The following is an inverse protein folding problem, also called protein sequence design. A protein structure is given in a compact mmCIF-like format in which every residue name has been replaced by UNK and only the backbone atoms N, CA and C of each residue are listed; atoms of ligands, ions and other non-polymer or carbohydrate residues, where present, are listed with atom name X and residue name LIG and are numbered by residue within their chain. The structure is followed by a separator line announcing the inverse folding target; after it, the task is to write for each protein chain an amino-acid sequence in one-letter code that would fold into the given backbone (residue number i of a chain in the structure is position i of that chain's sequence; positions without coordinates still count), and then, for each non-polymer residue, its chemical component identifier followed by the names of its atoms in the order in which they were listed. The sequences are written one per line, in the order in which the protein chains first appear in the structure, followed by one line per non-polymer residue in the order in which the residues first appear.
data_IF_292162377493
#
_entry.id   IF_292162377493
#
_cell.length_a   1.000
_cell.length_b   1.000
_cell.length_c   1.000
_cell.angle_alpha   90.00
_cell.angle_beta   90.00
_cell.angle_gamma   90.00
#
_symmetry.space_group_name_H-M   'P 1'
#
loop_
_entity.id
_entity.type
_entity.pdbx_description
1 polymer ?
#
# COMPACT_ATOMS: atom_id res chain seq x y z
N UNK A 1 -20.98 12.19 2.02
CA UNK A 1 -19.78 11.55 1.26
C UNK A 1 -19.05 10.98 2.57
N UNK A 2 -18.66 9.32 2.78
CA UNK A 2 -17.44 8.76 3.57
C UNK A 2 -16.26 9.37 3.81
N UNK A 3 -15.50 9.70 4.33
CA UNK A 3 -13.98 10.05 4.57
C UNK A 3 -13.42 8.76 4.15
N UNK A 4 -12.85 8.45 2.75
CA UNK A 4 -11.50 7.21 2.66
C UNK A 4 -10.16 7.63 3.45
N UNK A 5 -10.08 5.97 4.35
CA UNK A 5 -8.92 5.57 5.43
C UNK A 5 -8.32 4.41 4.42
N UNK A 6 -6.74 4.39 5.02
CA UNK A 6 -6.10 3.17 4.94
C UNK A 6 -6.73 2.25 4.74
N UNK A 7 -7.50 1.67 5.79
CA UNK A 7 -8.52 1.04 5.49
C UNK A 7 -9.25 0.41 4.87
N UNK A 8 -9.65 1.42 3.59
CA UNK A 8 -10.50 1.19 2.94
C UNK A 8 -9.86 0.77 1.67
N UNK A 9 -8.49 0.33 1.53
CA UNK A 9 -7.78 0.10 0.38
C UNK A 9 -8.06 -2.02 0.38
N UNK A 10 -8.62 -2.14 -0.58
CA UNK A 10 -9.02 -3.41 -1.46
C UNK A 10 -8.37 -4.23 -1.19
N UNK A 11 -8.18 -5.52 -0.84
CA UNK A 11 -7.33 -6.74 -1.61
C UNK A 11 -6.85 -6.27 -2.70
N UNK A 12 -5.25 -6.40 -2.39
CA UNK A 12 -4.07 -6.07 -3.55
C UNK A 12 -3.77 -7.86 -3.84
N UNK A 13 -3.75 -8.74 -3.38
CA UNK A 13 -3.43 -9.87 -3.60
C UNK A 13 -3.32 -10.60 -4.88
N UNK A 14 -2.21 -11.20 -5.79
CA UNK A 14 -1.84 -11.67 -6.71
C UNK A 14 -1.30 -10.19 -7.61
N UNK A 15 -1.08 -8.97 -7.01
CA UNK A 15 -0.58 -8.07 -8.19
C UNK A 15 1.09 -7.89 -7.38
N UNK A 16 1.79 -7.17 -8.49
CA UNK A 16 3.14 -6.92 -7.80
C UNK A 16 3.12 -5.23 -8.34
N UNK A 17 3.83 -4.26 -6.52
CA UNK A 17 3.98 -3.28 -7.01
C UNK A 17 5.50 -2.43 -6.69
N UNK A 18 6.03 -1.86 -7.84
CA UNK A 18 7.16 -1.21 -7.56
C UNK A 18 7.17 0.23 -6.67
N UNK A 19 7.67 0.46 -5.52
CA UNK A 19 7.40 1.79 -5.00
C UNK A 19 9.34 2.30 -4.67
N UNK A 20 9.02 3.59 -4.98
CA UNK A 20 10.50 4.04 -4.59
C UNK A 20 10.47 4.67 -3.78
N UNK A 21 11.43 5.09 -3.42
CA UNK A 21 11.80 5.55 -1.99
C UNK A 21 11.18 4.77 -0.91
N UNK A 22 10.94 3.69 -0.88
CA UNK A 22 10.46 2.71 0.59
C UNK A 22 10.78 2.69 1.67
N UNK A 23 11.87 3.86 1.66
CA UNK A 23 13.16 3.67 2.68
C UNK A 23 12.99 4.27 4.17
N UNK A 24 11.75 5.08 3.70
CA UNK A 24 11.14 6.28 4.64
C UNK A 24 10.27 7.37 4.17
N UNK A 25 9.50 8.23 4.92
CA UNK A 25 8.23 8.70 4.53
C UNK A 25 7.21 8.35 3.60
N UNK A 26 6.81 8.65 2.47
CA UNK A 26 5.43 8.64 2.14
C UNK A 26 6.02 7.43 1.43
N UNK A 27 6.70 7.25 0.76
CA UNK A 27 7.70 5.67 0.13
C UNK A 27 6.89 4.36 1.55
N UNK A 28 7.75 4.65 2.55
CA UNK A 28 7.69 3.42 2.89
C UNK A 28 6.22 3.11 3.86
N UNK A 29 5.18 4.16 3.96
CA UNK A 29 4.11 4.34 4.08
C UNK A 29 3.23 3.11 3.35
N UNK A 30 3.36 3.81 1.94
CA UNK A 30 2.66 3.02 0.61
C UNK A 30 3.10 1.60 0.89
N UNK A 31 4.23 1.56 0.42
CA UNK A 31 4.73 -0.01 0.41
C UNK A 31 4.52 -0.78 1.74
N UNK A 32 4.34 -0.39 2.73
CA UNK A 32 3.72 -1.08 3.60
C UNK A 32 2.48 -1.20 4.15
N UNK A 33 1.53 -0.38 3.57
CA UNK A 33 -0.34 -0.64 3.19
C UNK A 33 -0.55 -1.39 2.07
N UNK A 34 0.62 -1.42 0.89
CA UNK A 34 0.22 -2.55 -0.26
C UNK A 34 0.21 -3.61 0.24
N UNK A 35 1.21 -3.80 0.90
CA UNK A 35 2.03 -5.17 1.50
C UNK A 35 1.00 -5.51 2.26
N UNK A 36 0.60 -5.10 3.57
CA UNK A 36 -0.48 -5.15 4.26
C UNK A 36 -2.05 -5.75 3.75
N UNK A 37 -2.12 -5.28 2.41
CA UNK A 37 -3.20 -5.90 1.88
C UNK A 37 -2.90 -6.97 0.77
N UNK A 38 -1.91 -7.67 0.88
CA UNK A 38 -1.67 -8.63 -0.03
C UNK A 38 -0.88 -8.45 -1.21
N UNK A 39 -0.20 -7.52 -1.28
CA UNK A 39 0.30 -6.94 -3.03
C UNK A 39 1.85 -7.40 -2.57
N UNK A 40 2.55 -7.93 -3.23
CA UNK A 40 3.90 -8.50 -3.54
C UNK A 40 4.45 -6.80 -4.29
N UNK A 41 5.55 -6.54 -2.97
CA UNK A 41 5.72 -5.16 -2.99
C UNK A 41 7.57 -5.09 -3.36
#
# INVERSE_FOLDING_TARGET
MRRWSVSDIPDQSGRTAVVTGANSGLGLVTARELARHGAEV
#
